data_IF_701667414999
#
_entry.id   IF_701667414999
#
_cell.length_a   1.000
_cell.length_b   1.000
_cell.length_c   1.000
_cell.angle_alpha   90.00
_cell.angle_beta   90.00
_cell.angle_gamma   90.00
#
_symmetry.space_group_name_H-M   'P 1'
#
loop_
_entity.id
_entity.type
_entity.pdbx_description
1 polymer ?
#
# COMPACT_ATOMS: atom_id res chain seq x y z
N UNK A 1 -14.76 12.04 15.91
CA UNK A 1 -13.73 11.66 14.66
C UNK A 1 -13.42 12.87 13.59
N UNK A 2 -12.52 13.43 13.54
CA UNK A 2 -12.15 14.67 13.13
C UNK A 2 -12.18 14.69 11.47
N UNK A 3 -13.01 15.66 11.44
CA UNK A 3 -13.27 15.93 9.64
C UNK A 3 -11.73 16.16 8.53
N UNK A 4 -10.99 16.74 9.09
CA UNK A 4 -9.66 16.81 9.11
C UNK A 4 -8.79 15.26 8.75
N UNK A 5 -8.83 14.51 9.15
CA UNK A 5 -8.51 12.95 8.88
C UNK A 5 -9.44 12.56 7.75
N UNK A 6 -10.20 13.19 7.63
CA UNK A 6 -11.11 12.35 6.17
C UNK A 6 -10.46 13.21 4.83
N UNK A 7 -10.19 14.43 5.40
CA UNK A 7 -9.40 15.52 4.10
C UNK A 7 -8.40 14.95 3.58
N UNK A 8 -7.29 15.05 4.79
CA UNK A 8 -5.67 14.33 4.59
C UNK A 8 -5.75 12.71 3.87
N UNK A 9 -7.26 11.99 4.50
CA UNK A 9 -7.22 10.86 3.40
C UNK A 9 -7.61 10.75 2.08
N UNK A 10 -7.95 11.56 1.31
CA UNK A 10 -8.63 11.63 0.60
C UNK A 10 -7.75 10.94 -0.48
N UNK A 11 -6.52 11.11 -0.83
CA UNK A 11 -5.51 10.64 -1.56
C UNK A 11 -3.76 10.35 -0.76
N UNK A 12 -3.64 9.57 0.25
CA UNK A 12 -2.52 8.92 0.91
C UNK A 12 -1.22 9.74 0.22
N UNK A 13 -0.37 10.10 0.63
CA UNK A 13 1.04 10.51 0.59
C UNK A 13 1.72 9.46 -0.09
N UNK A 14 2.65 9.11 -1.02
CA UNK A 14 3.42 7.65 -0.93
C UNK A 14 4.25 7.35 0.05
N UNK A 15 4.92 8.29 0.88
CA UNK A 15 5.68 8.39 2.03
C UNK A 15 4.61 8.17 3.65
N UNK A 16 3.42 7.99 3.62
CA UNK A 16 2.39 8.37 4.39
C UNK A 16 2.10 6.65 4.62
N UNK A 17 1.15 6.30 2.71
CA UNK A 17 0.85 4.87 2.66
C UNK A 17 1.76 4.07 2.68
N UNK A 18 3.56 4.41 2.66
CA UNK A 18 4.72 3.18 2.65
C UNK A 18 4.28 3.02 3.90
N UNK A 19 5.01 4.11 5.12
CA UNK A 19 5.14 4.04 6.54
C UNK A 19 3.51 3.39 7.23
N UNK A 20 2.32 3.43 6.71
CA UNK A 20 1.33 2.56 7.19
C UNK A 20 1.29 1.15 6.69
N UNK A 21 1.75 0.96 5.41
CA UNK A 21 1.81 -0.66 5.16
C UNK A 21 3.51 -1.13 5.80
N UNK A 22 4.31 -0.82 6.24
CA UNK A 22 5.36 -1.30 6.90
C UNK A 22 4.60 -1.12 8.35
N UNK A 23 3.92 -0.97 8.66
CA UNK A 23 3.38 -0.80 10.30
C UNK A 23 2.42 -2.05 10.47
N UNK A 24 1.91 -2.03 8.94
CA UNK A 24 0.74 -3.00 9.28
C UNK A 24 1.71 -4.48 8.99
N UNK A 25 2.80 -4.31 7.93
CA UNK A 25 3.12 -5.73 7.96
C UNK A 25 3.94 -5.97 8.95
N UNK A 26 4.58 -5.20 10.21
CA UNK A 26 5.51 -5.44 11.22
C UNK A 26 4.41 -6.31 12.73
N UNK A 27 3.11 -5.10 12.62
CA UNK A 27 2.19 -5.83 13.61
C UNK A 27 1.66 -7.23 13.29
N UNK A 28 1.34 -7.28 11.87
CA UNK A 28 0.74 -8.92 11.51
C UNK A 28 1.78 -9.76 11.58
N UNK A 29 3.30 -9.73 11.84
CA UNK A 29 4.07 -10.80 11.56
C UNK A 29 4.42 -10.86 13.24
N UNK A 30 3.68 -9.77 13.59
CA UNK A 30 4.45 -10.20 15.40
C UNK A 30 3.47 -10.78 15.87
N UNK A 31 1.79 -10.80 15.52
CA UNK A 31 0.29 -11.24 15.80
C UNK A 31 0.01 -12.52 15.81
N UNK A 32 0.91 -12.98 13.90
CA UNK A 32 0.43 -14.11 13.47
C UNK A 32 2.11 -14.26 12.82
N UNK A 33 2.77 -15.13 13.51
CA UNK A 33 3.96 -15.44 12.36
C UNK A 33 3.62 -16.51 11.57
N UNK A 34 3.00 -17.04 11.61
CA UNK A 34 2.79 -18.26 10.57
C UNK A 34 1.67 -18.34 9.70
N UNK A 35 1.19 -16.49 9.37
CA UNK A 35 0.49 -16.11 8.22
C UNK A 35 0.82 -15.98 6.85
N UNK A 36 0.09 -16.82 5.83
CA UNK A 36 0.82 -16.68 4.87
C UNK A 36 0.72 -15.59 4.43
N UNK A 37 1.83 -15.29 3.36
CA UNK A 37 2.08 -13.73 2.71
C UNK A 37 0.68 -13.45 2.00
N UNK A 38 0.02 -14.25 0.92
CA UNK A 38 -1.36 -14.01 0.25
C UNK A 38 -2.25 -13.00 1.27
N UNK A 39 -2.29 -14.23 2.44
CA UNK A 39 -3.36 -13.67 3.40
C UNK A 39 -3.11 -12.47 4.41
N UNK A 40 -2.04 -12.32 4.27
CA UNK A 40 -0.86 -11.32 5.00
C UNK A 40 -1.39 -10.12 4.07
N UNK A 41 -0.87 -9.99 3.01
CA UNK A 41 -1.54 -9.01 1.90
C UNK A 41 -3.46 -8.45 1.66
N UNK A 42 -4.32 -9.46 2.09
CA UNK A 42 -5.28 -9.39 1.72
C UNK A 42 -5.81 -8.66 2.65
N UNK A 43 -5.61 -9.16 4.04
CA UNK A 43 -6.11 -8.52 5.58
C UNK A 43 -5.59 -7.29 5.27
N UNK A 44 -4.26 -6.50 5.27
CA UNK A 44 -3.71 -5.41 4.97
C UNK A 44 -4.31 -4.79 4.09
N UNK A 45 -5.26 -4.76 2.74
CA UNK A 45 -6.18 -4.14 2.02
C UNK A 45 -7.75 -3.78 2.40
N UNK A 46 -7.64 -5.12 3.05
CA UNK A 46 -9.59 -5.12 3.86
C UNK A 46 -9.10 -4.06 5.11
N UNK A 47 -8.20 -4.43 5.62
CA UNK A 47 -8.07 -3.05 6.67
C UNK A 47 -7.90 -1.74 6.57
N UNK A 48 -7.22 -1.41 5.06
CA UNK A 48 -7.20 0.08 4.46
C UNK A 48 -8.88 0.62 4.22
N UNK A 49 -9.27 -0.51 3.42
CA UNK A 49 -10.70 0.28 2.97
C UNK A 49 -11.95 -0.26 3.94
N UNK A 50 -11.45 -0.54 5.01
CA UNK A 50 -12.36 -0.49 6.19
C UNK A 50 -12.43 0.72 6.98
N UNK A 51 -10.90 1.48 6.85
CA UNK A 51 -11.21 2.50 7.51
C UNK A 51 -11.13 3.78 6.30
N UNK A 52 -11.05 3.56 4.87
CA UNK A 52 -11.22 4.73 4.00
C UNK A 52 -11.78 4.02 3.14
N UNK A 53 -13.50 4.01 3.00
CA UNK A 53 -14.36 2.78 2.24
C UNK A 53 -14.29 3.72 0.68
N UNK A 54 -13.48 2.40 -0.30
CA UNK A 54 -14.07 2.62 -1.45
C UNK A 54 -13.59 1.26 -2.02
N UNK A 55 -14.71 0.96 -2.45
CA UNK A 55 -15.16 -0.61 -3.27
C UNK A 55 -14.42 -0.90 -4.39
N UNK A 56 -14.43 0.18 -5.56
CA UNK A 56 -14.22 -0.18 -6.50
C UNK A 56 -13.14 -0.46 -6.59
N UNK A 57 -12.50 0.60 -5.50
CA UNK A 57 -10.27 0.52 -5.49
C UNK A 57 -9.79 -0.83 -4.48
N UNK A 58 -10.87 -1.04 -3.81
CA UNK A 58 -10.02 -2.52 -2.87
C UNK A 58 -10.77 -3.92 -3.83
N UNK A 59 -11.81 -3.70 -4.41
CA UNK A 59 -11.65 -4.76 -5.26
C UNK A 59 -10.76 -4.91 -5.91
N UNK A 60 -10.24 -3.49 -7.41
CA UNK A 60 -9.25 -3.83 -8.03
C UNK A 60 -8.01 -3.63 -6.92
N UNK A 61 -7.67 -3.87 -6.35
CA UNK A 61 -6.52 -3.91 -5.60
C UNK A 61 -6.30 -5.68 -5.37
N UNK A 62 -7.14 -6.17 -4.66
CA UNK A 62 -7.66 -7.44 -4.55
C UNK A 62 -7.34 -8.16 -5.33
N UNK A 63 -7.59 -8.53 -6.98
CA UNK A 63 -7.92 -9.17 -8.04
C UNK A 63 -6.50 -9.02 -8.68
N UNK A 64 -5.69 -7.90 -7.84
CA UNK A 64 -4.27 -7.95 -8.55
C UNK A 64 -3.03 -8.56 -7.32
N UNK A 65 -3.68 -8.78 -6.30
CA UNK A 65 -2.49 -9.31 -5.03
C UNK A 65 -1.38 -10.07 -5.42
N UNK A 66 -1.84 -11.21 -6.38
CA UNK A 66 -1.43 -12.58 -7.21
C UNK A 66 0.11 -12.11 -7.77
N UNK A 67 -0.25 -10.77 -7.88
CA UNK A 67 1.65 -9.88 -8.95
C UNK A 67 2.35 -9.47 -7.76
N UNK A 68 1.79 -9.19 -6.22
CA UNK A 68 2.86 -8.54 -5.87
C UNK A 68 3.91 -9.15 -4.90
N UNK A 69 4.92 -8.88 -5.33
CA UNK A 69 6.23 -9.54 -5.30
C UNK A 69 6.62 -8.75 -3.35
N UNK A 70 6.36 -7.69 -3.27
CA UNK A 70 7.36 -7.04 -2.36
C UNK A 70 5.93 -5.57 -1.43
N UNK A 71 6.26 -5.12 -0.28
CA UNK A 71 6.24 -4.04 -0.36
C UNK A 71 5.83 -3.18 -1.00
N UNK A 72 7.15 -2.96 -1.18
CA UNK A 72 7.11 -1.34 -2.70
C UNK A 72 6.04 -1.94 -3.36
N UNK A 73 5.79 -3.09 -4.02
CA UNK A 73 4.83 -3.26 -5.44
C UNK A 73 3.09 -2.90 -4.94
N UNK A 74 2.80 -3.36 -3.08
CA UNK A 74 1.92 -3.34 -2.75
C UNK A 74 1.38 -1.91 -2.90
N UNK A 75 2.50 -0.87 -2.04
CA UNK A 75 1.85 0.45 -1.86
C UNK A 75 1.94 0.89 -3.24
N UNK A 76 2.51 0.74 -4.09
CA UNK A 76 2.39 1.97 -5.77
C UNK A 76 1.37 1.13 -6.01
N UNK A 77 0.65 -0.39 -5.57
CA UNK A 77 -0.82 -0.61 -6.83
C UNK A 77 -1.44 0.13 -6.15
N UNK A 78 -1.72 0.07 -4.70
CA UNK A 78 -2.64 1.17 -3.78
C UNK A 78 -2.60 2.53 -4.57
N UNK A 79 -1.67 2.98 -4.64
CA UNK A 79 -1.37 4.38 -4.90
C UNK A 79 -1.88 4.49 -6.24
N UNK A 80 -2.04 4.01 -7.21
CA UNK A 80 -2.10 3.90 -8.29
C UNK A 80 -3.83 3.59 -8.67
N UNK A 81 -3.91 2.72 -7.75
CA UNK A 81 -5.49 2.67 -7.84
C UNK A 81 -6.29 3.27 -7.22
N UNK A 82 -5.62 4.39 -5.94
CA UNK A 82 -6.59 5.53 -5.33
C UNK A 82 -6.38 6.85 -6.08
N UNK A 83 -5.30 6.71 -6.96
CA UNK A 83 -5.53 8.19 -7.82
C UNK A 83 -6.34 8.32 -9.24
N UNK A 84 -6.65 6.71 -9.26
CA UNK A 84 -7.85 6.60 -10.84
C UNK A 84 -7.05 6.46 -12.06
N UNK A 85 -5.69 6.85 -11.61
CA UNK A 85 -5.08 7.13 -13.09
C UNK A 85 -4.51 5.92 -14.27
N UNK A 86 -5.55 6.09 -15.52
CA UNK A 86 -4.58 5.08 -16.27
C UNK A 86 -2.98 5.77 -16.97
N UNK A 87 -2.41 4.93 -16.39
CA UNK A 87 -0.75 5.65 -16.52
C UNK A 87 -0.87 6.31 -18.29
N UNK A 88 -0.33 7.43 -18.16
CA UNK A 88 0.29 8.15 -19.42
C UNK A 88 2.10 8.34 -19.73
N UNK A 89 2.11 8.21 -20.22
CA UNK A 89 4.07 8.84 -20.63
C UNK A 89 4.34 9.63 -19.36
N UNK A 90 3.88 10.52 -19.13
CA UNK A 90 3.90 11.78 -17.72
C UNK A 90 3.78 11.03 -16.51
N UNK A 91 2.92 9.88 -16.50
CA UNK A 91 2.86 9.06 -15.31
C UNK A 91 4.45 7.89 -15.01
N UNK A 92 4.87 8.21 -15.77
CA UNK A 92 6.23 6.86 -15.42
C UNK A 92 7.39 7.85 -15.02
N UNK A 93 7.50 9.39 -14.85
CA UNK A 93 8.06 10.06 -13.83
C UNK A 93 7.77 9.96 -12.76
N UNK A 94 6.11 10.17 -12.14
CA UNK A 94 5.39 10.11 -11.23
C UNK A 94 5.63 8.75 -10.38
N UNK A 95 5.84 7.92 -10.85
CA UNK A 95 5.70 6.15 -10.70
C UNK A 95 6.91 5.93 -10.78
N UNK A 96 7.81 6.23 -10.61
CA UNK A 96 9.57 6.63 -10.15
C UNK A 96 9.49 7.31 -9.04
N UNK A 97 9.04 8.29 -8.63
CA UNK A 97 8.59 9.27 -7.69
C UNK A 97 8.37 8.50 -6.67
N UNK A 98 7.14 7.85 -7.03
CA UNK A 98 6.32 7.10 -6.38
C UNK A 98 7.05 5.55 -5.35
N UNK A 99 7.55 5.28 -6.58
CA UNK A 99 8.60 4.13 -6.17
C UNK A 99 9.48 3.98 -5.65
N UNK A 100 10.45 5.60 -5.36
CA UNK A 100 11.95 5.95 -4.73
C UNK A 100 11.13 6.35 -3.34
N UNK A 101 10.76 6.97 -3.46
CA UNK A 101 9.59 7.31 -1.81
C UNK A 101 9.59 6.43 -1.01
N UNK A 102 8.60 5.27 -1.59
CA UNK A 102 8.17 4.19 -1.00
C UNK A 102 9.47 3.19 -0.51
N UNK A 103 10.48 2.93 -1.41
CA UNK A 103 11.31 2.13 -0.87
C UNK A 103 12.13 2.86 -0.05
N UNK A 104 12.53 4.21 -0.18
CA UNK A 104 13.37 4.91 1.42
C UNK A 104 12.18 4.57 2.26
N UNK A 105 11.51 4.61 2.39
CA UNK A 105 10.45 4.39 3.50
C UNK A 105 10.40 2.88 3.95
N UNK A 106 10.63 2.14 3.46
CA UNK A 106 10.78 0.75 3.33
C UNK A 106 12.31 -0.04 4.12
N UNK A 107 13.04 0.84 3.48
CA UNK A 107 14.76 0.69 4.04
C UNK A 107 14.66 1.45 5.14
N UNK A 108 14.61 2.03 5.23
CA UNK A 108 14.17 3.00 7.11
C UNK A 108 13.85 2.28 7.58
N UNK A 109 12.98 1.53 7.29
CA UNK A 109 12.31 0.55 8.28
C UNK A 109 12.57 -1.15 8.23
N UNK A 110 13.85 -1.42 7.45
CA UNK A 110 14.89 -2.56 7.78
C UNK A 110 14.16 -3.76 6.57
N UNK A 111 12.68 -3.54 5.57
CA UNK A 111 12.17 -4.00 5.30
C UNK A 111 12.45 -4.72 3.82
N UNK A 112 13.53 -4.20 3.37
CA UNK A 112 13.81 -3.94 1.85
C UNK A 112 13.76 -5.04 1.24
N UNK A 113 14.11 -6.00 2.09
CA UNK A 113 14.64 -7.62 1.86
C UNK A 113 13.26 -8.58 1.74
N UNK A 114 12.10 -8.04 2.47
CA UNK A 114 11.15 -8.55 2.46
C UNK A 114 10.39 -8.94 1.24
N UNK A 115 9.83 -10.18 1.11
CA UNK A 115 9.35 -10.64 -0.33
C UNK A 115 8.31 -11.33 -0.03
N UNK A 116 7.00 -11.72 -0.86
CA UNK A 116 5.96 -12.31 -0.42
C UNK A 116 6.18 -12.93 -1.69
#
# INVERSE_FOLDING_TARGET
>A
MNWFIKLLAKHGTPGSTANWACSQYLKFKKDYPNLEDVEFLEQVVKGRYKVLPDKEVEDYVLERLDGVQSLTNLVTLILVAENKRKPTMADLGYLATVEYTVQEVIDKRGLASVRF
#
